data_IF_937897472494
#
_entry.id   IF_937897472494
#
_cell.length_a   1.000
_cell.length_b   1.000
_cell.length_c   1.000
_cell.angle_alpha   90.00
_cell.angle_beta   90.00
_cell.angle_gamma   90.00
#
_symmetry.space_group_name_H-M   'P 1'
#
loop_
_entity.id
_entity.type
_entity.pdbx_description
1 polymer ?
#
# COMPACT_ATOMS: atom_id res chain seq x y z
N UNK A 1 -17.39 28.07 14.73
CA UNK A 1 -16.98 26.47 14.89
C UNK A 1 -15.62 26.27 15.07
N UNK A 2 -14.94 25.80 16.34
CA UNK A 2 -14.21 25.97 17.03
C UNK A 2 -12.60 25.38 16.23
N UNK A 3 -11.77 25.94 15.50
CA UNK A 3 -10.51 25.19 15.13
C UNK A 3 -10.31 24.19 16.31
N UNK A 4 -10.10 22.94 16.00
CA UNK A 4 -9.45 22.11 16.81
C UNK A 4 -7.54 22.50 17.31
N UNK A 5 -6.72 22.72 17.89
CA UNK A 5 -5.61 23.46 18.00
C UNK A 5 -5.23 22.01 17.67
N UNK A 6 -4.34 21.42 16.35
CA UNK A 6 -3.61 20.16 16.01
C UNK A 6 -2.06 19.95 17.22
N UNK A 7 -2.17 19.22 18.07
CA UNK A 7 -1.01 18.92 18.84
C UNK A 7 0.24 18.26 18.42
N UNK A 8 1.14 18.59 18.91
CA UNK A 8 2.66 18.02 17.93
C UNK A 8 2.43 16.31 17.74
N UNK A 9 1.69 15.68 18.74
CA UNK A 9 1.34 14.07 18.30
C UNK A 9 0.57 14.25 17.39
N UNK A 10 -0.53 14.91 16.84
CA UNK A 10 -1.39 14.80 16.22
C UNK A 10 -0.68 15.33 14.64
N UNK A 11 0.23 15.98 14.46
CA UNK A 11 1.01 16.10 13.88
C UNK A 11 1.93 15.73 13.22
N UNK A 12 2.90 14.59 14.29
CA UNK A 12 4.07 13.39 13.81
C UNK A 12 2.73 12.33 13.40
N UNK A 13 1.83 11.96 13.84
CA UNK A 13 1.17 10.54 13.43
C UNK A 13 1.04 11.23 12.19
N UNK A 14 0.03 12.23 11.95
CA UNK A 14 -0.12 12.46 10.34
C UNK A 14 1.32 12.35 9.64
N UNK A 15 2.06 13.19 9.90
CA UNK A 15 3.29 12.83 8.95
C UNK A 15 3.53 11.19 8.73
N UNK A 16 3.51 10.23 9.86
CA UNK A 16 3.58 8.84 9.69
C UNK A 16 2.70 7.90 8.24
N UNK A 17 1.62 9.10 8.53
CA UNK A 17 0.41 8.05 7.38
C UNK A 17 1.00 8.55 5.79
N UNK A 18 2.05 8.92 5.84
CA UNK A 18 2.75 8.73 4.24
C UNK A 18 3.69 7.99 3.79
N UNK A 19 3.93 7.36 5.49
CA UNK A 19 5.08 5.75 4.77
C UNK A 19 4.20 4.90 4.42
N UNK A 20 4.14 4.12 3.63
CA UNK A 20 3.70 3.42 3.20
C UNK A 20 4.51 1.53 3.56
N UNK A 21 3.60 0.53 3.83
CA UNK A 21 3.93 -1.10 3.18
C UNK A 21 4.45 -0.99 1.79
N UNK A 22 5.58 -0.85 1.24
CA UNK A 22 6.27 -1.56 0.10
C UNK A 22 5.18 -2.28 -0.35
N UNK A 23 4.94 -3.65 0.30
CA UNK A 23 4.02 -4.82 -0.33
C UNK A 23 2.46 -4.49 -0.44
N UNK A 24 1.99 -4.35 0.59
CA UNK A 24 0.68 -3.88 0.24
C UNK A 24 0.09 -2.71 0.15
N UNK A 25 0.80 -1.26 -0.29
CA UNK A 25 0.75 0.15 -0.60
C UNK A 25 -0.64 0.56 0.09
N UNK A 26 -0.30 0.56 2.02
CA UNK A 26 -0.88 1.16 2.78
C UNK A 26 -0.33 2.23 4.12
N UNK A 27 -0.60 3.12 4.16
CA UNK A 27 0.01 4.10 5.38
C UNK A 27 0.24 2.78 6.61
N UNK A 28 1.45 3.12 7.14
CA UNK A 28 1.88 2.02 8.34
C UNK A 28 0.70 2.27 9.73
N UNK A 29 0.29 3.56 9.75
CA UNK A 29 -0.94 3.99 10.71
C UNK A 29 -2.19 3.78 10.23
N UNK A 30 -2.77 3.30 8.79
CA UNK A 30 -3.69 2.28 8.58
C UNK A 30 -3.91 0.87 9.04
N UNK A 31 -2.52 0.03 8.68
CA UNK A 31 -2.46 -1.17 9.28
C UNK A 31 -2.04 -1.16 10.47
N UNK A 32 -2.49 -0.29 11.31
CA UNK A 32 -2.14 -0.56 12.72
C UNK A 32 -0.87 -1.06 13.30
N UNK A 33 0.29 -0.55 12.35
CA UNK A 33 1.80 -0.84 12.71
C UNK A 33 2.52 -0.04 13.78
N UNK A 34 1.81 1.15 13.78
CA UNK A 34 2.23 1.88 14.89
C UNK A 34 1.79 1.72 16.30
N UNK A 35 2.70 1.08 16.96
CA UNK A 35 2.28 0.52 18.19
C UNK A 35 2.07 1.77 19.23
N UNK A 36 2.84 2.29 19.35
CA UNK A 36 2.70 4.09 20.36
C UNK A 36 3.69 5.11 19.48
N UNK A 37 3.08 6.36 20.18
CA UNK A 37 4.19 7.20 19.24
C UNK A 37 3.88 8.70 20.99
N UNK A 38 5.12 8.93 21.50
CA UNK A 38 5.59 9.35 22.05
C UNK A 38 5.89 10.86 22.09
N UNK A 39 5.36 12.31 22.30
CA UNK A 39 5.96 13.43 21.80
C UNK A 39 6.20 14.38 22.94
N UNK A 40 7.32 14.16 23.23
CA UNK A 40 8.06 15.26 24.42
C UNK A 40 8.89 16.42 24.16
N UNK A 41 8.36 17.84 24.24
CA UNK A 41 8.97 18.88 23.60
C UNK A 41 9.62 18.59 22.45
N UNK A 42 10.89 18.67 21.76
CA UNK A 42 11.14 18.39 20.25
C UNK A 42 11.53 17.03 20.23
N UNK A 43 11.59 15.45 20.86
CA UNK A 43 11.71 13.99 21.05
C UNK A 43 10.58 13.67 21.00
N UNK A 44 10.38 12.75 19.45
CA UNK A 44 10.06 12.13 18.81
C UNK A 44 9.99 11.01 18.94
N UNK A 45 9.59 9.68 19.95
CA UNK A 45 9.33 8.19 20.25
C UNK A 45 8.48 7.91 19.42
N UNK A 46 8.77 6.43 18.29
CA UNK A 46 7.80 5.66 17.68
C UNK A 46 8.15 4.71 17.92
N UNK A 47 6.91 3.69 18.20
CA UNK A 47 7.57 1.93 18.29
C UNK A 47 6.73 1.25 17.45
N UNK A 48 7.41 0.97 16.58
CA UNK A 48 6.35 -0.11 15.25
C UNK A 48 6.38 -1.18 15.58
N UNK A 49 5.46 -2.16 14.87
CA UNK A 49 5.19 -3.69 15.26
C UNK A 49 5.12 -3.59 13.95
N UNK A 50 4.78 -5.62 13.60
CA UNK A 50 5.04 -6.06 12.49
C UNK A 50 3.96 -7.35 12.32
N UNK A 51 3.20 -7.65 11.56
CA UNK A 51 2.51 -8.74 11.79
C UNK A 51 3.46 -9.84 11.89
N UNK A 52 4.32 -10.32 11.76
CA UNK A 52 5.09 -11.46 11.79
C UNK A 52 6.77 -11.43 12.11
N UNK A 53 7.12 -11.98 13.13
CA UNK A 53 8.65 -11.56 13.65
C UNK A 53 9.55 -11.64 12.16
N UNK A 54 9.03 -12.45 11.04
CA UNK A 54 10.44 -13.03 9.86
C UNK A 54 9.66 -12.14 8.92
N UNK A 55 8.55 -10.62 9.52
CA UNK A 55 8.64 -10.47 7.79
C UNK A 55 10.08 -9.94 7.09
N UNK A 56 10.04 -9.49 5.69
CA UNK A 56 11.11 -8.89 5.12
C UNK A 56 11.89 -8.04 5.57
N UNK A 57 13.26 -8.56 6.14
CA UNK A 57 14.10 -7.01 6.72
C UNK A 57 14.11 -5.97 6.15
N UNK A 58 14.29 -6.18 4.37
CA UNK A 58 13.84 -5.12 3.34
C UNK A 58 12.85 -3.87 3.99
N UNK A 59 11.61 -4.71 3.58
CA UNK A 59 10.27 -3.80 3.59
C UNK A 59 10.18 -3.62 5.84
N UNK A 60 10.60 -4.28 6.82
CA UNK A 60 10.78 -3.48 8.04
C UNK A 60 11.98 -2.42 7.78
N UNK A 61 12.97 -2.11 7.40
CA UNK A 61 14.19 -1.40 6.97
C UNK A 61 13.51 -0.16 6.79
N UNK A 62 12.94 -0.29 5.43
CA UNK A 62 12.11 0.69 4.72
C UNK A 62 11.17 1.61 5.55
N UNK A 63 10.52 0.73 6.19
CA UNK A 63 9.48 1.76 6.89
C UNK A 63 9.44 1.92 8.26
N UNK A 64 10.73 1.09 8.83
CA UNK A 64 11.03 2.29 10.11
C UNK A 64 12.25 3.31 10.20
N UNK A 65 13.05 3.20 9.02
CA UNK A 65 13.49 4.61 8.19
C UNK A 65 12.80 5.37 7.40
N UNK A 66 12.04 5.00 6.81
CA UNK A 66 11.08 6.10 6.28
C UNK A 66 10.25 6.92 7.45
N UNK A 67 9.74 6.32 8.29
CA UNK A 67 8.94 6.79 9.49
C UNK A 67 10.32 7.51 9.97
N UNK A 68 11.64 7.72 10.30
CA UNK A 68 12.46 8.29 10.69
C UNK A 68 12.30 9.27 10.00
N UNK A 69 12.71 9.42 9.17
CA UNK A 69 12.70 10.06 7.91
C UNK A 69 12.01 11.56 7.96
N UNK A 70 10.62 10.92 7.90
CA UNK A 70 9.47 12.19 7.93
C UNK A 70 9.49 12.96 9.31
N UNK A 71 9.69 11.99 10.38
CA UNK A 71 9.51 12.36 11.65
C UNK A 71 10.42 13.79 11.99
N UNK A 72 11.77 13.17 11.64
CA UNK A 72 12.67 14.04 11.16
C UNK A 72 13.24 15.23 10.69
N UNK A 73 11.94 15.01 9.32
CA UNK A 73 11.57 16.63 8.41
C UNK A 73 10.70 17.64 8.95
N UNK A 74 10.03 16.59 10.33
CA UNK A 74 8.87 18.02 10.92
C UNK A 74 9.71 19.16 11.17
N UNK A 75 9.26 20.75 11.54
CA UNK A 75 10.20 21.43 11.57
C UNK A 75 10.62 22.21 13.33
N UNK A 76 9.64 21.18 13.76
CA UNK A 76 10.10 21.62 15.50
C UNK A 76 10.53 20.68 15.91
N UNK A 77 10.84 19.05 15.36
CA UNK A 77 11.96 17.78 15.95
C UNK A 77 13.28 18.29 15.78
N UNK A 78 13.77 17.83 17.41
CA UNK A 78 15.49 17.79 17.37
C UNK A 78 15.60 16.62 17.21
N UNK A 79 15.19 15.61 18.04
CA UNK A 79 15.18 14.07 18.12
C UNK A 79 14.47 13.17 17.83
N UNK A 80 14.85 12.43 17.22
CA UNK A 80 13.72 11.21 16.72
C UNK A 80 14.47 9.83 17.06
N UNK A 81 14.00 8.72 17.70
CA UNK A 81 13.83 7.40 18.23
C UNK A 81 12.82 6.36 17.69
N UNK A 82 13.19 5.56 16.42
CA UNK A 82 11.95 4.77 15.99
C UNK A 82 12.61 3.23 16.14
N UNK A 83 11.80 2.87 17.07
CA UNK A 83 11.95 1.41 17.47
C UNK A 83 11.33 0.31 16.85
N UNK A 84 11.72 -0.94 16.26
CA UNK A 84 10.93 -1.67 15.92
C UNK A 84 10.74 -2.84 16.76
N UNK A 85 9.45 -3.49 17.32
CA UNK A 85 9.41 -4.53 18.24
C UNK A 85 9.19 -5.85 17.85
N UNK A 86 9.83 -6.39 17.94
CA UNK A 86 9.48 -8.00 18.02
C UNK A 86 10.14 -8.42 16.65
N UNK A 87 10.41 -7.94 15.98
CA UNK A 87 11.13 -8.58 14.53
C UNK A 87 12.47 -9.51 14.61
N UNK A 88 12.32 -10.24 14.27
CA UNK A 88 13.92 -11.03 14.09
C UNK A 88 15.37 -10.14 13.89
N UNK A 89 15.32 -9.13 12.83
CA UNK A 89 16.17 -8.32 13.05
C UNK A 89 16.17 -6.74 13.98
N UNK A 90 15.05 -6.84 14.30
CA UNK A 90 15.01 -5.93 15.83
C UNK A 90 16.03 -4.96 16.29
N UNK A 91 17.30 -6.18 16.89
CA UNK A 91 18.22 -5.14 17.67
C UNK A 91 19.12 -4.80 16.07
N UNK A 92 19.38 -5.17 15.10
CA UNK A 92 20.12 -4.78 13.75
C UNK A 92 19.65 -3.48 13.21
N UNK A 93 18.17 -3.35 13.50
CA UNK A 93 17.91 -2.53 12.43
C UNK A 93 17.99 -1.23 13.63
N UNK A 94 17.39 -1.60 14.79
CA UNK A 94 17.29 -0.33 15.88
C UNK A 94 19.08 0.03 15.91
N UNK A 95 19.55 -0.31 16.14
CA UNK A 95 21.24 -0.04 16.43
C UNK A 95 21.52 0.70 15.02
N UNK A 96 21.01 0.58 13.61
CA UNK A 96 21.43 0.97 12.48
C UNK A 96 20.72 2.03 12.17
N UNK A 97 19.48 2.16 12.75
CA UNK A 97 18.80 3.56 12.87
C UNK A 97 18.98 4.52 13.69
N UNK A 98 19.60 4.40 15.10
CA UNK A 98 19.92 5.26 16.43
C UNK A 98 21.29 5.49 15.39
N UNK A 99 22.60 4.64 14.89
CA UNK A 99 23.49 5.21 13.76
C UNK A 99 23.28 5.97 12.83
N UNK A 100 22.41 6.53 12.28
CA UNK A 100 22.48 6.63 10.88
C UNK A 100 22.75 6.14 9.91
N UNK A 101 22.64 4.63 10.39
CA UNK A 101 24.11 3.68 9.32
C UNK A 101 23.51 3.78 8.10
N UNK A 102 22.14 4.13 7.47
CA UNK A 102 21.70 3.47 6.34
C UNK A 102 21.53 2.59 5.96
N UNK A 103 21.12 1.70 5.14
CA UNK A 103 20.91 0.25 4.72
C UNK A 103 21.66 -0.31 4.82
N UNK A 104 22.53 -0.15 3.93
CA UNK A 104 24.24 -0.66 3.54
C UNK A 104 25.44 -0.66 4.70
N UNK A 105 25.28 0.44 5.40
CA UNK A 105 25.58 0.18 7.38
C UNK A 105 24.86 -0.68 8.15
N UNK A 106 23.88 -1.08 7.87
CA UNK A 106 22.80 -1.64 8.86
C UNK A 106 23.11 -3.18 8.56
N UNK A 107 23.26 -3.60 7.18
CA UNK A 107 23.07 -4.84 7.06
C UNK A 107 24.26 -5.18 6.16
N UNK A 108 25.37 -3.93 5.88
CA UNK A 108 26.51 -5.19 5.62
C UNK A 108 26.49 -5.75 4.27
N UNK A 109 27.14 -7.05 4.05
CA UNK A 109 27.01 -8.12 3.07
C UNK A 109 25.68 -8.81 2.85
N UNK A 110 24.42 -8.49 3.75
CA UNK A 110 23.46 -8.79 3.64
C UNK A 110 22.90 -7.74 2.76
N UNK A 111 23.19 -6.85 2.71
CA UNK A 111 22.40 -5.72 1.60
C UNK A 111 22.50 -5.76 -0.12
N UNK A 112 22.43 -6.96 -0.17
CA UNK A 112 22.95 -7.92 -1.65
C UNK A 112 21.51 -6.40 -2.31
N UNK A 113 20.63 -6.50 -2.00
CA UNK A 113 19.62 -6.05 -2.92
C UNK A 113 19.63 -5.15 -2.80
N UNK A 114 19.39 -3.62 -3.96
CA UNK A 114 19.11 -2.14 -4.43
C UNK A 114 18.23 -1.73 -3.73
N UNK A 115 17.47 -1.34 -2.35
CA UNK A 115 16.23 -0.60 -1.69
C UNK A 115 15.64 -0.24 -2.73
N UNK A 116 16.38 0.93 -3.94
CA UNK A 116 15.58 1.98 -4.80
C UNK A 116 15.05 1.22 -5.53
N UNK A 117 15.74 -0.27 -6.07
CA UNK A 117 15.31 -1.20 -7.20
C UNK A 117 14.05 -2.01 -6.88
N UNK A 118 14.05 -2.00 -5.50
CA UNK A 118 13.14 -2.57 -4.60
C UNK A 118 11.60 -2.08 -4.72
N UNK A 119 11.73 -0.88 -4.28
CA UNK A 119 10.78 0.49 -3.97
C UNK A 119 10.13 0.45 -5.04
N UNK A 120 11.15 0.67 -6.43
CA UNK A 120 10.46 0.70 -8.17
C UNK A 120 10.08 -0.54 -7.93
N UNK A 121 10.38 -1.81 -8.02
CA UNK A 121 9.29 -2.75 -8.41
C UNK A 121 7.84 -2.94 -7.73
N UNK A 122 7.71 -2.53 -6.18
CA UNK A 122 6.26 -2.53 -5.52
C UNK A 122 5.65 -1.12 -6.41
N UNK A 123 6.17 0.11 -6.07
CA UNK A 123 5.77 1.39 -6.94
C UNK A 123 4.99 1.08 -8.28
N UNK A 124 5.60 0.16 -9.16
CA UNK A 124 5.07 -0.43 -10.16
C UNK A 124 3.77 -1.53 -9.87
N UNK A 125 3.57 -2.23 -9.15
CA UNK A 125 2.81 -2.80 -8.53
C UNK A 125 1.15 -2.57 -8.05
N UNK A 126 1.53 -1.49 -7.01
CA UNK A 126 1.25 -0.16 -6.46
C UNK A 126 -0.02 0.30 -7.41
N UNK A 127 0.63 0.74 -8.56
CA UNK A 127 0.46 1.72 -9.98
C UNK A 127 -0.77 0.54 -10.49
N UNK A 128 -0.23 -0.43 -11.23
CA UNK A 128 -1.12 -1.40 -11.65
C UNK A 128 -2.11 -2.02 -10.94
N UNK A 129 -2.32 -2.15 -9.60
CA UNK A 129 -3.01 -2.80 -9.05
C UNK A 129 -5.23 -1.31 -9.04
N UNK A 130 -3.87 -0.13 -8.85
CA UNK A 130 -5.02 1.24 -8.52
C UNK A 130 -5.22 1.74 -10.11
N UNK A 131 -4.28 1.51 -11.51
CA UNK A 131 -4.57 1.03 -12.22
C UNK A 131 -6.26 0.46 -12.49
N UNK A 132 -6.13 -0.81 -12.56
CA UNK A 132 -6.93 -1.90 -12.49
C UNK A 132 -8.48 -1.11 -11.84
N UNK A 133 -8.44 -1.01 -10.59
CA UNK A 133 -9.49 -0.23 -9.99
C UNK A 133 -10.39 0.56 -10.41
N UNK A 134 -9.66 1.61 -11.08
CA UNK A 134 -10.09 3.12 -11.42
C UNK A 134 -10.85 2.37 -12.93
N UNK A 135 -9.93 1.52 -13.42
CA UNK A 135 -11.08 0.96 -14.99
C UNK A 135 -11.81 0.04 -14.66
N UNK A 136 -11.77 -0.61 -13.61
CA UNK A 136 -13.09 -1.44 -13.23
C UNK A 136 -14.03 -0.41 -12.71
N UNK A 137 -13.86 0.47 -11.72
CA UNK A 137 -15.05 1.06 -11.79
C UNK A 137 -15.39 1.90 -13.03
N UNK A 138 -15.00 2.47 -13.93
CA UNK A 138 -15.33 3.20 -15.24
C UNK A 138 -16.51 1.94 -15.71
N UNK A 139 -15.61 0.79 -16.27
CA UNK A 139 -16.18 -0.82 -16.51
C UNK A 139 -17.94 -0.49 -15.69
N UNK A 140 -17.95 -1.01 -14.70
CA UNK A 140 -19.16 -0.83 -14.11
C UNK A 140 -20.01 0.49 -14.33
N UNK A 141 -20.18 1.72 -14.48
CA UNK A 141 -20.40 3.02 -14.96
C UNK A 141 -21.02 3.01 -16.43
N UNK A 142 -20.29 1.65 -16.82
CA UNK A 142 -20.27 1.98 -18.59
C UNK A 142 -20.90 0.51 -18.88
N UNK A 143 -22.25 0.00 -18.73
CA UNK A 143 -21.87 -1.64 -19.11
C UNK A 143 -22.06 -1.62 -20.18
N UNK A 144 -22.25 -1.08 -21.25
CA UNK A 144 -22.57 -1.39 -22.88
C UNK A 144 -20.80 -1.47 -23.26
N UNK A 145 -19.85 -0.69 -22.72
CA UNK A 145 -18.49 -0.94 -22.83
C UNK A 145 -17.79 -2.53 -22.43
N UNK A 146 -16.72 -2.86 -23.18
CA UNK A 146 -15.85 -4.03 -23.08
C UNK A 146 -14.17 -3.34 -22.77
N UNK A 147 -13.25 -4.13 -22.32
CA UNK A 147 -12.27 -4.47 -22.03
C UNK A 147 -11.50 -3.68 -22.94
N UNK A 148 -12.09 -3.95 -24.56
CA UNK A 148 -11.33 -3.52 -25.57
C UNK A 148 -11.43 -2.00 -26.24
N UNK A 149 -12.60 -1.21 -25.10
CA UNK A 149 -12.59 -0.01 -25.48
C UNK A 149 -11.88 0.56 -24.19
N UNK A 150 -11.31 0.39 -23.72
CA UNK A 150 -10.11 1.26 -22.55
C UNK A 150 -9.38 1.79 -23.15
N UNK A 151 -8.59 1.02 -24.22
CA UNK A 151 -7.43 1.60 -25.12
C UNK A 151 -7.90 3.18 -25.70
N UNK A 152 -9.08 3.75 -25.45
CA UNK A 152 -9.14 5.05 -25.59
C UNK A 152 -9.75 6.12 -24.53
N UNK A 153 -10.04 5.43 -23.02
CA UNK A 153 -10.57 6.06 -21.88
C UNK A 153 -8.97 6.41 -21.57
N UNK A 154 -9.48 7.96 -21.32
CA UNK A 154 -8.48 8.95 -20.82
C UNK A 154 -8.41 9.01 -19.28
N UNK A 155 -7.47 9.59 -18.11
CA UNK A 155 -7.65 9.87 -16.84
C UNK A 155 -9.09 10.96 -16.93
N UNK A 156 -9.45 11.86 -17.59
CA UNK A 156 -10.75 12.63 -17.39
C UNK A 156 -11.76 11.80 -17.29
N UNK A 157 -12.00 10.69 -18.26
CA UNK A 157 -13.37 10.02 -17.95
C UNK A 157 -13.54 9.08 -16.99
N UNK A 158 -12.58 9.17 -16.24
CA UNK A 158 -12.48 8.30 -14.71
C UNK A 158 -13.38 9.12 -13.33
N UNK A 159 -13.64 8.24 -13.01
CA UNK A 159 -15.05 9.02 -11.70
C UNK A 159 -13.87 9.90 -10.54
N UNK A 160 -14.55 10.82 -10.47
CA UNK A 160 -14.10 11.72 -9.44
C UNK A 160 -13.78 11.30 -7.56
N UNK A 161 -13.58 10.06 -7.51
CA UNK A 161 -13.20 9.45 -6.46
C UNK A 161 -12.12 8.55 -5.86
N UNK A 162 -11.90 8.00 -4.83
CA UNK A 162 -10.71 7.86 -3.85
C UNK A 162 -9.99 6.82 -4.89
N UNK A 163 -10.54 6.27 -5.83
CA UNK A 163 -10.09 5.19 -6.96
C UNK A 163 -8.89 6.10 -8.09
N UNK A 164 -9.86 6.95 -8.60
CA UNK A 164 -9.25 7.78 -9.44
C UNK A 164 -8.14 8.41 -9.07
N UNK A 165 -8.20 9.25 -7.68
CA UNK A 165 -7.14 9.86 -6.86
C UNK A 165 -6.13 9.25 -6.30
N UNK A 166 -6.41 8.03 -5.98
CA UNK A 166 -5.29 7.00 -5.42
C UNK A 166 -4.47 6.87 -6.69
N UNK A 167 -4.61 6.52 -8.08
CA UNK A 167 -4.32 6.37 -9.44
C UNK A 167 -3.73 7.12 -9.78
N UNK A 168 -3.90 8.80 -9.54
CA UNK A 168 -2.97 9.94 -9.72
C UNK A 168 -2.01 9.87 -8.92
N UNK A 169 -1.74 9.71 -7.88
CA UNK A 169 -0.97 9.90 -6.88
C UNK A 169 0.14 8.64 -7.05
N UNK A 170 -0.06 7.82 -7.48
CA UNK A 170 0.86 6.32 -7.89
C UNK A 170 1.63 7.21 -9.41
N UNK A 171 0.48 7.28 -9.93
CA UNK A 171 1.25 7.94 -11.88
C UNK A 171 2.21 9.12 -11.00
N UNK A 172 2.10 10.25 -10.30
CA UNK A 172 2.93 10.91 -9.93
C UNK A 172 4.20 10.84 -9.59
N UNK A 173 4.27 9.70 -8.50
CA UNK A 173 5.20 9.04 -7.73
C UNK A 173 6.11 8.18 -8.79
N UNK A 174 5.31 7.91 -9.95
CA UNK A 174 6.30 7.10 -11.11
C UNK A 174 6.87 8.02 -12.30
N UNK A 175 6.63 9.24 -12.19
CA UNK A 175 6.94 10.45 -13.19
C UNK A 175 6.01 10.10 -14.33
N UNK A 176 4.88 9.68 -14.25
CA UNK A 176 4.07 9.60 -15.30
C UNK A 176 3.12 10.58 -15.88
N UNK A 177 2.38 11.29 -16.92
CA UNK A 177 1.64 12.09 -16.94
C UNK A 177 0.28 12.10 -16.37
N UNK A 178 0.00 12.99 -15.58
CA UNK A 178 -1.26 13.12 -15.09
C UNK A 178 -2.41 14.04 -15.43
N UNK A 179 -2.32 14.43 -16.60
CA UNK A 179 -3.06 15.84 -17.08
C UNK A 179 -4.37 14.80 -17.59
N UNK A 180 -5.84 15.58 -17.94
CA UNK A 180 -7.01 14.42 -18.30
C UNK A 180 -7.13 14.13 -19.27
N UNK A 181 -6.19 14.43 -20.24
CA UNK A 181 -6.50 13.73 -21.88
C UNK A 181 -5.04 12.76 -21.60
N UNK A 182 -4.31 12.14 -21.07
CA UNK A 182 -3.32 11.31 -20.82
C UNK A 182 -4.15 9.73 -20.78
N UNK A 183 -3.94 9.11 -21.38
CA UNK A 183 -4.69 7.16 -21.20
C UNK A 183 -4.03 6.51 -19.99
N UNK A 184 -5.48 6.77 -20.08
CA UNK A 184 -5.71 5.75 -18.53
C UNK A 184 -4.73 4.16 -18.11
N UNK A 185 -4.84 3.41 -19.22
CA UNK A 185 -4.37 2.50 -19.30
C UNK A 185 -2.76 2.13 -20.03
N UNK A 186 -1.81 2.41 -19.21
CA UNK A 186 -0.52 2.28 -19.86
C UNK A 186 0.21 1.40 -18.94
N UNK A 187 1.04 1.44 -19.43
CA UNK A 187 2.56 0.51 -18.92
C UNK A 187 3.70 1.77 -17.93
N UNK A 188 4.66 1.00 -17.11
CA UNK A 188 5.12 1.61 -16.18
C UNK A 188 6.19 2.83 -16.73
N UNK A 189 6.34 2.41 -18.23
CA UNK A 189 6.67 3.67 -19.07
C UNK A 189 5.82 4.86 -19.54
N UNK A 190 4.82 4.61 -19.29
CA UNK A 190 3.83 5.74 -19.94
C UNK A 190 3.43 5.05 -21.26
N UNK A 191 3.40 4.04 -22.01
CA UNK A 191 3.10 3.63 -23.28
C UNK A 191 1.97 3.13 -23.60
N UNK A 192 0.61 3.63 -24.03
CA UNK A 192 -0.16 2.66 -24.34
C UNK A 192 -0.09 0.78 -24.47
N UNK A 193 -0.78 0.09 -23.92
CA UNK A 193 -0.34 -0.94 -24.03
C UNK A 193 -0.95 -1.60 -25.66
N UNK A 194 -0.50 -2.33 -26.28
CA UNK A 194 -0.80 -2.83 -28.21
C UNK A 194 -0.92 -3.95 -28.05
N UNK A 195 -0.78 -4.70 -26.91
CA UNK A 195 -1.41 -6.64 -26.75
C UNK A 195 -3.26 -6.37 -26.73
N UNK A 196 -3.10 -7.67 -26.45
CA UNK A 196 -4.59 -8.25 -25.85
C UNK A 196 -5.11 -7.64 -24.59
N UNK A 197 -5.58 -6.31 -24.70
CA UNK A 197 -6.30 -5.51 -23.35
C UNK A 197 -7.11 -6.42 -22.08
N UNK A 198 -7.69 -7.37 -22.63
CA UNK A 198 -8.50 -8.62 -21.42
C UNK A 198 -7.31 -9.25 -21.06
N UNK A 199 -6.25 -9.59 -21.97
CA UNK A 199 -5.06 -10.08 -20.72
C UNK A 199 -4.41 -9.50 -19.75
N UNK A 200 -3.89 -8.20 -20.45
CA UNK A 200 -3.43 -7.20 -19.90
C UNK A 200 -4.35 -6.78 -18.10
N UNK A 201 -5.89 -6.61 -18.44
CA UNK A 201 -6.41 -6.53 -17.20
C UNK A 201 -6.55 -7.69 -15.92
N UNK A 202 -6.71 -8.69 -17.25
CA UNK A 202 -6.54 -9.93 -16.05
C UNK A 202 -5.16 -10.11 -15.35
N UNK A 203 -3.75 -9.35 -15.75
CA UNK A 203 -3.00 -9.37 -15.04
C UNK A 203 -2.92 -8.47 -14.04
N UNK A 204 -3.49 -7.09 -14.51
CA UNK A 204 -3.27 -6.20 -13.75
C UNK A 204 -4.22 -6.36 -12.47
N UNK A 205 -5.45 -7.44 -12.69
CA UNK A 205 -6.52 -7.71 -11.33
C UNK A 205 -5.57 -8.86 -10.28
N UNK A 206 -5.06 -10.06 -11.19
CA UNK A 206 -4.03 -10.64 -10.16
C UNK A 206 -3.10 -9.97 -9.86
N UNK A 207 -2.33 -9.02 -9.64
CA UNK A 207 -1.69 -8.21 -8.90
C UNK A 207 -2.52 -7.22 -8.41
N UNK A 208 -3.35 -6.89 -8.08
CA UNK A 208 -4.39 -6.17 -7.21
C UNK A 208 -4.91 -6.94 -6.30
N UNK A 209 -5.40 -8.47 -6.60
CA UNK A 209 -5.95 -9.52 -5.49
C UNK A 209 -4.33 -9.92 -5.08
N UNK A 210 -3.52 -10.37 -5.22
CA UNK A 210 -2.32 -10.53 -4.11
C UNK A 210 -1.88 -9.47 -3.35
N UNK A 211 -2.14 -7.99 -3.89
CA UNK A 211 -2.32 -6.86 -2.82
C UNK A 211 -2.66 -6.95 -1.56
N UNK A 212 -4.18 -7.27 -2.34
CA UNK A 212 -5.52 -6.74 -1.29
C UNK A 212 -5.50 -8.00 -0.22
N UNK A 213 -5.08 -9.45 -0.72
CA UNK A 213 -5.23 -10.73 -0.01
C UNK A 213 -3.65 -10.57 0.92
N UNK A 214 -2.86 -9.87 0.47
CA UNK A 214 -1.58 -9.86 1.37
C UNK A 214 -2.13 -8.84 2.70
N UNK A 215 -2.20 -8.04 2.18
CA UNK A 215 -3.16 -6.89 3.49
C UNK A 215 -4.07 -7.03 4.12
N UNK A 216 -4.69 -8.18 3.96
CA UNK A 216 -5.88 -9.15 4.65
C UNK A 216 -5.48 -9.39 5.40
N UNK A 217 -4.15 -10.38 4.88
CA UNK A 217 -3.77 -11.68 5.70
C UNK A 217 -2.75 -11.03 6.62
N UNK A 218 -1.58 -9.51 6.62
CA UNK A 218 -1.50 -8.90 7.22
C UNK A 218 -2.00 -8.16 8.66
N UNK A 219 -3.64 -7.72 8.33
CA UNK A 219 -3.92 -7.26 9.38
C UNK A 219 -4.67 -8.23 10.15
N UNK A 220 -4.90 -9.89 9.82
CA UNK A 220 -5.71 -10.78 10.68
C UNK A 220 -4.42 -11.33 11.76
N UNK A 221 -3.12 -11.22 11.10
CA UNK A 221 -1.78 -11.97 11.92
C UNK A 221 -1.57 -10.82 12.87
N UNK A 222 -1.23 -9.57 12.63
CA UNK A 222 -0.91 -8.47 13.64
C UNK A 222 -2.37 -8.39 14.33
N UNK A 223 -3.29 -8.78 14.76
CA UNK A 223 -4.93 -9.08 15.35
C UNK A 223 -4.47 -10.00 16.29
N UNK A 224 -4.05 -11.21 15.61
CA UNK A 224 -3.80 -12.27 16.37
C UNK A 224 -2.10 -12.83 17.26
N UNK A 225 -1.12 -11.66 16.55
CA UNK A 225 -0.28 -11.45 17.14
C UNK A 225 -0.20 -10.07 18.27
N UNK A 226 -0.67 -9.66 18.15
CA UNK A 226 -1.06 -8.20 19.21
C UNK A 226 -2.79 -8.30 19.86
N UNK A 227 -3.31 -8.80 20.62
CA UNK A 227 -4.89 -8.35 21.07
C UNK A 227 -4.90 -6.99 21.15
N UNK A 228 -6.06 -6.58 20.81
CA UNK A 228 -5.86 -4.68 20.31
C UNK A 228 -5.58 -3.86 19.26
N UNK A 229 -4.86 -4.79 18.85
CA UNK A 229 -3.82 -3.97 17.42
C UNK A 229 -5.41 -3.69 16.78
N UNK A 230 -6.51 -4.36 16.66
CA UNK A 230 -7.37 -4.22 15.79
C UNK A 230 -7.99 -2.64 15.84
N UNK A 231 -8.28 -2.26 17.06
CA UNK A 231 -8.72 -0.85 17.28
C UNK A 231 -7.84 0.28 16.67
N UNK A 232 -6.55 0.01 16.31
CA UNK A 232 -5.79 0.93 15.64
C UNK A 232 -5.62 0.92 13.96
N UNK A 233 -6.78 -0.41 14.10
CA UNK A 233 -6.06 -0.29 11.94
C UNK A 233 -7.13 0.36 11.37
N UNK A 234 -7.80 0.71 10.39
CA UNK A 234 -8.31 1.50 9.21
C UNK A 234 -9.03 0.32 8.80
N UNK A 235 -10.55 0.11 8.65
CA UNK A 235 -10.97 -0.84 8.02
C UNK A 235 -11.34 -0.18 6.61
N UNK A 236 -10.53 -1.31 5.56
CA UNK A 236 -10.83 -1.54 4.43
C UNK A 236 -12.69 -1.74 4.13
N UNK A 237 -12.44 -0.84 3.11
CA UNK A 237 -14.34 -1.19 2.79
C UNK A 237 -14.08 -2.22 1.90
N UNK A 238 -15.71 -2.54 1.99
CA UNK A 238 -15.78 -4.43 1.96
C UNK A 238 -15.84 -4.42 0.84
N UNK A 239 -15.13 -4.60 -0.31
CA UNK A 239 -14.79 -4.60 -2.24
C UNK A 239 -14.01 -5.76 -2.48
N UNK A 240 -12.89 -6.06 -1.99
CA UNK A 240 -11.77 -6.47 -2.07
C UNK A 240 -11.65 -8.01 -1.92
N UNK A 241 -12.62 -8.49 -1.55
CA UNK A 241 -12.72 -9.93 -0.63
C UNK A 241 -13.69 -10.68 -1.08
N UNK A 242 -14.60 -11.58 -2.19
CA UNK A 242 -15.27 -12.41 -2.55
C UNK A 242 -15.03 -13.61 -1.67
N UNK A 243 -15.72 -13.60 -0.71
CA UNK A 243 -15.59 -15.02 0.36
C UNK A 243 -16.15 -16.05 -0.63
N UNK A 244 -15.27 -16.97 -0.44
CA UNK A 244 -15.62 -18.07 -1.38
C UNK A 244 -17.35 -19.08 -0.92
N UNK A 245 -17.82 -18.69 -0.23
CA UNK A 245 -18.84 -19.42 0.35
C UNK A 245 -19.88 -18.23 -0.63
N UNK A 246 -19.69 -17.67 -1.02
CA UNK A 246 -20.98 -16.46 -2.42
C UNK A 246 -20.11 -17.10 -3.55
N UNK A 247 -19.30 -18.24 -4.09
CA UNK A 247 -19.29 -19.06 -5.49
C UNK A 247 -19.76 -20.02 -5.31
N UNK A 248 -21.21 -20.36 -4.94
CA UNK A 248 -22.27 -21.23 -5.35
C UNK A 248 -22.33 -21.25 -6.84
N UNK A 249 -21.29 -22.50 -7.33
CA UNK A 249 -21.38 -22.57 -8.50
C UNK A 249 -22.65 -23.41 -8.35
N UNK A 250 -24.00 -23.12 -9.43
CA UNK A 250 -25.12 -23.96 -9.33
C UNK A 250 -24.81 -25.14 -10.14
N UNK A 251 -25.03 -26.16 -9.28
CA UNK A 251 -24.75 -27.41 -10.03
C UNK A 251 -26.21 -27.90 -11.00
N UNK A 252 -25.69 -27.73 -12.42
CA UNK A 252 -26.61 -28.33 -13.37
C UNK A 252 -27.19 -29.63 -13.21
N UNK A 253 -28.14 -29.93 -12.74
CA UNK A 253 -28.74 -31.55 -12.72
C UNK A 253 -29.03 -31.38 -13.93
N UNK A 254 -28.56 -32.50 -14.81
CA UNK A 254 -28.67 -32.87 -16.10
C UNK A 254 -29.62 -33.63 -16.21
N UNK A 255 -30.97 -33.56 -16.44
CA UNK A 255 -32.45 -34.35 -16.22
C UNK A 255 -32.06 -35.59 -17.46
N UNK A 256 -31.63 -36.07 -16.95
CA UNK A 256 -31.57 -37.07 -18.72
C UNK A 256 -33.02 -37.76 -18.63
N UNK A 257 -33.72 -37.63 -19.63
CA UNK A 257 -35.15 -37.99 -20.27
C UNK A 257 -34.71 -39.29 -20.41
N UNK A 258 -34.79 -40.17 -20.45
CA UNK A 258 -35.09 -41.56 -21.06
C UNK A 258 -36.95 -41.74 -20.83
N UNK A 259 -36.98 -42.11 -22.09
CA UNK A 259 -38.35 -42.69 -22.64
C UNK A 259 -39.02 -44.02 -22.31
#
# INVERSE_FOLDING_TARGET
MTTAVTTRKDEAYTALGVVLDPELDEPITDLGFVRSLDVDEGTVHVHLRLPTSFCSPNFAYLMAGDSKDVLTALPWTEHVLVELDDHHDSDKINAGLAADAGYRGTFGHEAEEDLEELRATFRRKAYVAAMERSLMAWLRANPDSTENDLAAVVLGDLPDDRTSTALLRRREALGLRTDPAAPALVDHAGRPHTGDLTMVMRRARATRVSIDGNAHFCRGLLQTRYPGAEEQQVPREEGAFVPLTTLTVPLRTTQEHVS
#
